data_IF_245963033601
#
_entry.id   IF_245963033601
#
_cell.length_a   1.000
_cell.length_b   1.000
_cell.length_c   1.000
_cell.angle_alpha   90.00
_cell.angle_beta   90.00
_cell.angle_gamma   90.00
#
_symmetry.space_group_name_H-M   'P 1'
#
loop_
_entity.id
_entity.type
_entity.pdbx_description
1 polymer ?
#
# COMPACT_ATOMS: atom_id res chain seq x y z
N UNK A 1 23.22 22.89 -8.14
CA UNK A 1 22.04 22.06 -8.16
C UNK A 1 21.57 22.36 -9.89
N UNK A 2 21.88 23.26 -10.55
CA UNK A 2 21.33 23.63 -12.19
C UNK A 2 21.87 22.69 -13.04
N UNK A 3 22.99 22.17 -12.95
CA UNK A 3 23.71 20.94 -14.09
C UNK A 3 23.05 20.22 -13.95
N UNK A 4 21.81 19.76 -14.09
CA UNK A 4 20.78 18.87 -14.26
C UNK A 4 19.09 18.88 -14.68
N UNK A 5 19.25 20.22 -14.64
CA UNK A 5 17.93 21.30 -15.12
C UNK A 5 16.93 20.71 -14.16
N UNK A 6 17.01 19.96 -12.60
CA UNK A 6 15.97 19.64 -12.18
C UNK A 6 16.15 19.54 -10.64
N UNK A 7 15.24 19.70 -9.65
CA UNK A 7 15.26 19.19 -8.21
C UNK A 7 15.51 17.93 -7.74
N UNK A 8 16.87 17.92 -6.62
CA UNK A 8 17.55 16.40 -6.48
C UNK A 8 17.14 16.85 -4.63
N UNK A 9 16.68 15.98 -3.92
CA UNK A 9 15.83 16.25 -2.58
C UNK A 9 16.59 14.85 -1.99
N UNK A 10 17.26 14.71 -0.78
CA UNK A 10 17.50 13.68 -0.12
C UNK A 10 17.05 14.12 1.50
N UNK A 11 16.42 12.54 2.06
CA UNK A 11 16.04 12.83 3.55
C UNK A 11 16.18 11.68 4.06
N UNK A 12 17.06 11.68 5.06
CA UNK A 12 18.07 10.83 5.81
C UNK A 12 16.93 10.41 7.38
N UNK A 13 17.16 9.46 7.95
CA UNK A 13 16.90 9.17 9.30
C UNK A 13 17.73 8.20 9.66
N UNK A 14 17.78 8.13 10.49
CA UNK A 14 18.77 7.73 12.02
C UNK A 14 18.01 7.39 12.59
N UNK A 15 17.73 6.13 13.57
CA UNK A 15 17.14 5.86 15.16
C UNK A 15 18.33 4.67 15.76
N UNK A 16 18.56 5.32 17.02
CA UNK A 16 19.44 4.49 18.05
C UNK A 16 18.72 4.03 19.27
N UNK A 17 19.21 3.59 19.41
CA UNK A 17 18.42 2.80 21.14
C UNK A 17 19.79 2.37 21.92
N UNK A 18 20.25 2.86 22.89
CA UNK A 18 20.81 2.26 24.09
C UNK A 18 19.91 0.96 25.31
N UNK A 19 20.73 -0.06 25.58
CA UNK A 19 19.81 -0.66 26.23
C UNK A 19 20.46 -0.38 27.84
N UNK A 20 19.75 -0.81 28.71
CA UNK A 20 20.20 -0.55 30.22
C UNK A 20 20.14 -2.00 30.44
N UNK A 21 20.66 -3.10 31.04
CA UNK A 21 19.83 -4.66 31.36
C UNK A 21 19.32 -3.95 32.86
N UNK A 22 18.27 -4.42 33.05
CA UNK A 22 17.31 -4.69 34.55
C UNK A 22 17.27 -5.87 35.08
N UNK A 23 17.90 -6.51 35.53
CA UNK A 23 18.09 -7.99 36.18
C UNK A 23 16.72 -8.10 36.89
N UNK A 24 15.61 -7.26 36.70
CA UNK A 24 14.21 -7.13 37.31
C UNK A 24 13.12 -7.39 36.80
N UNK A 25 13.10 -6.74 35.73
CA UNK A 25 12.73 -6.81 34.56
C UNK A 25 12.93 -8.25 33.28
N UNK A 26 14.18 -8.21 33.17
CA UNK A 26 15.18 -9.52 32.35
C UNK A 26 16.03 -10.69 33.55
N UNK A 27 15.78 -11.35 34.08
CA UNK A 27 16.24 -12.13 35.13
C UNK A 27 16.84 -12.68 34.40
N UNK A 28 16.37 -13.68 33.58
CA UNK A 28 17.20 -14.93 32.39
C UNK A 28 18.36 -13.88 31.78
N UNK A 29 17.91 -12.70 31.28
CA UNK A 29 19.04 -12.25 30.56
C UNK A 29 18.95 -12.34 29.03
N UNK A 30 18.30 -12.89 28.43
CA UNK A 30 17.65 -13.13 27.27
C UNK A 30 16.71 -12.43 26.12
N UNK A 31 16.26 -11.34 27.24
CA UNK A 31 14.92 -10.38 26.51
C UNK A 31 16.13 -9.12 25.48
N UNK A 32 17.00 -8.85 26.55
CA UNK A 32 17.97 -7.79 25.86
C UNK A 32 18.90 -8.12 24.85
N UNK A 33 19.11 -8.01 23.70
CA UNK A 33 20.34 -8.09 22.64
C UNK A 33 21.63 -7.96 23.40
N UNK A 34 22.90 -8.61 23.01
CA UNK A 34 23.85 -8.86 23.35
C UNK A 34 24.25 -7.55 23.52
N UNK A 35 24.28 -6.97 22.33
CA UNK A 35 24.59 -5.37 22.12
C UNK A 35 24.03 -4.34 22.49
N UNK A 36 24.43 -3.05 23.61
CA UNK A 36 24.16 -2.88 24.34
C UNK A 36 23.20 -1.34 23.71
N UNK A 37 24.23 -0.87 22.09
CA UNK A 37 24.02 0.10 21.08
C UNK A 37 23.16 -0.80 19.95
N UNK A 38 21.81 -0.33 20.00
CA UNK A 38 21.31 -0.73 18.16
C UNK A 38 20.85 0.49 17.64
N UNK A 39 20.92 0.05 16.20
CA UNK A 39 20.77 1.38 15.02
C UNK A 39 20.48 1.05 14.23
N UNK A 40 19.28 1.80 13.16
CA UNK A 40 18.54 1.51 12.32
C UNK A 40 18.54 3.17 11.62
N UNK A 41 18.12 2.77 10.01
CA UNK A 41 18.33 4.36 9.57
C UNK A 41 17.60 3.93 7.67
N UNK A 42 17.18 5.02 7.26
CA UNK A 42 17.02 4.42 5.78
C UNK A 42 17.57 6.32 5.15
N UNK A 43 18.24 6.66 3.76
CA UNK A 43 18.03 7.37 2.89
C UNK A 43 17.34 7.46 1.57
N UNK A 44 16.53 8.60 1.30
CA UNK A 44 15.03 8.60 0.07
C UNK A 44 16.44 9.56 -0.42
N UNK A 45 16.25 9.83 -1.70
CA UNK A 45 16.83 10.63 -2.65
C UNK A 45 15.66 10.82 -4.08
N UNK A 46 15.23 11.73 -4.07
CA UNK A 46 14.46 11.87 -4.82
C UNK A 46 14.44 13.03 -6.30
N UNK A 47 14.51 13.07 -7.55
CA UNK A 47 15.10 13.72 -7.99
C UNK A 47 13.89 14.13 -8.91
N UNK A 48 13.12 15.50 -9.48
CA UNK A 48 11.98 15.65 -10.60
C UNK A 48 12.62 17.08 -11.32
N UNK A 49 12.26 16.62 -12.25
CA UNK A 49 12.07 17.51 -13.31
C UNK A 49 10.98 17.55 -14.47
N UNK A 50 10.02 18.64 -14.48
CA UNK A 50 9.20 18.37 -15.72
C UNK A 50 7.95 17.79 -14.99
N UNK A 51 7.30 16.69 -16.00
CA UNK A 51 6.69 15.54 -15.64
C UNK A 51 7.25 14.09 -14.85
N UNK A 52 8.55 14.46 -14.88
CA UNK A 52 9.62 12.82 -14.67
C UNK A 52 9.53 13.05 -12.93
N UNK A 53 9.55 12.14 -12.11
CA UNK A 53 10.33 12.08 -10.95
C UNK A 53 10.53 10.82 -10.79
N UNK A 54 11.44 10.60 -10.22
CA UNK A 54 12.19 9.54 -9.57
C UNK A 54 12.47 9.33 -8.44
N UNK A 55 12.75 8.38 -7.85
CA UNK A 55 13.26 8.08 -6.25
C UNK A 55 13.70 6.62 -6.12
N UNK A 56 14.31 7.07 -5.01
CA UNK A 56 15.51 5.75 -4.66
C UNK A 56 15.61 5.72 -2.92
N UNK A 57 15.97 4.87 -2.03
CA UNK A 57 15.40 4.83 -1.05
C UNK A 57 16.42 3.67 -0.41
N UNK A 58 17.31 3.67 0.01
CA UNK A 58 18.74 2.50 0.72
C UNK A 58 18.41 2.94 2.49
N UNK A 59 17.89 1.13 2.81
CA UNK A 59 17.31 0.67 4.39
C UNK A 59 18.81 0.15 4.35
N UNK A 60 18.73 0.15 6.15
CA UNK A 60 19.95 -0.73 7.02
C UNK A 60 19.02 -0.77 8.28
N UNK A 61 19.08 -2.18 8.05
CA UNK A 61 18.35 -2.73 9.54
C UNK A 61 19.56 -4.19 10.01
N UNK A 62 20.55 -3.66 9.63
CA UNK A 62 21.27 -4.50 10.71
C UNK A 62 21.55 -5.29 11.45
N UNK A 63 21.43 -4.14 12.49
CA UNK A 63 21.29 -4.09 13.93
C UNK A 63 19.94 -3.47 14.45
N UNK A 64 18.75 -4.08 14.28
CA UNK A 64 17.46 -3.00 14.02
C UNK A 64 17.17 -3.38 15.67
N UNK A 65 16.70 -2.02 15.79
CA UNK A 65 16.26 -1.89 17.24
C UNK A 65 15.15 -2.69 17.98
N UNK A 66 15.10 -3.06 19.31
CA UNK A 66 14.19 -4.35 19.64
C UNK A 66 12.98 -3.66 19.35
N UNK A 67 11.92 -5.01 19.26
CA UNK A 67 10.77 -4.95 19.12
C UNK A 67 10.50 -4.19 17.29
N UNK A 68 11.33 -4.20 16.46
CA UNK A 68 11.42 -4.24 15.31
C UNK A 68 11.28 -5.76 14.63
N UNK A 69 10.10 -5.80 13.58
CA UNK A 69 10.21 -7.01 12.70
C UNK A 69 11.48 -7.77 12.45
N UNK A 70 11.82 -8.92 13.12
CA UNK A 70 13.18 -9.84 12.88
C UNK A 70 13.45 -9.93 11.81
N UNK A 71 12.54 -9.35 10.40
CA UNK A 71 12.29 -9.82 9.03
C UNK A 71 12.70 -8.57 8.44
N UNK A 72 13.18 -7.58 8.85
CA UNK A 72 13.32 -6.39 8.23
C UNK A 72 15.39 -6.90 8.36
N UNK A 73 15.91 -7.80 9.32
CA UNK A 73 17.36 -7.59 9.67
C UNK A 73 17.93 -7.60 8.42
N UNK A 74 18.63 -7.07 7.16
CA UNK A 74 19.56 -6.56 6.41
C UNK A 74 19.98 -5.00 5.94
N UNK A 75 19.86 -5.02 4.79
CA UNK A 75 20.32 -3.39 4.23
C UNK A 75 19.80 -3.94 2.26
N UNK A 76 19.84 -2.78 2.12
CA UNK A 76 19.48 -2.70 0.30
C UNK A 76 18.98 -1.51 0.15
N UNK A 77 18.90 -1.56 -1.68
CA UNK A 77 17.80 -0.63 -1.93
C UNK A 77 16.43 -1.21 -2.47
N UNK A 78 15.24 -0.73 -1.47
CA UNK A 78 14.22 -1.39 -1.03
C UNK A 78 12.96 -0.99 -1.77
N UNK A 79 12.99 0.43 -2.31
CA UNK A 79 12.19 1.54 -2.80
C UNK A 79 13.38 2.16 -3.91
N UNK A 80 12.90 1.69 -5.34
CA UNK A 80 12.63 2.56 -6.33
C UNK A 80 11.74 2.88 -7.40
N UNK A 81 11.66 4.01 -7.37
CA UNK A 81 10.79 4.39 -8.79
C UNK A 81 11.02 5.28 -9.97
N UNK A 82 10.63 5.32 -11.12
CA UNK A 82 10.35 6.14 -11.73
C UNK A 82 8.83 6.74 -12.32
N UNK A 83 8.38 7.74 -12.24
CA UNK A 83 7.03 8.13 -12.57
C UNK A 83 6.75 9.34 -13.22
N UNK A 84 6.08 9.02 -14.09
CA UNK A 84 5.76 10.53 -15.20
C UNK A 84 4.07 10.75 -15.52
N UNK A 85 4.10 12.10 -15.09
CA UNK A 85 2.83 12.68 -14.91
C UNK A 85 2.79 13.63 -16.15
N UNK A 86 1.53 13.31 -16.64
CA UNK A 86 1.47 14.09 -17.50
C UNK A 86 -0.07 14.45 -18.19
N UNK A 87 -0.86 15.67 -18.04
CA UNK A 87 -2.47 15.74 -18.39
C UNK A 87 -3.00 14.98 -17.26
N UNK A 88 -3.96 13.94 -18.19
CA UNK A 88 -4.76 13.06 -17.58
C UNK A 88 -4.19 11.90 -17.18
N UNK A 89 -2.70 11.52 -17.38
CA UNK A 89 -2.13 10.12 -17.22
C UNK A 89 -0.85 10.47 -15.99
N UNK A 90 -1.15 9.59 -14.80
CA UNK A 90 -0.05 8.75 -14.01
C UNK A 90 0.39 7.97 -14.10
N UNK A 91 1.80 7.88 -14.76
CA UNK A 91 2.54 6.17 -14.57
C UNK A 91 3.22 6.13 -13.97
N UNK A 92 3.72 4.99 -13.64
CA UNK A 92 4.74 4.88 -11.99
C UNK A 92 5.15 3.13 -12.02
N UNK A 93 6.66 3.16 -12.36
CA UNK A 93 7.00 2.11 -12.64
C UNK A 93 8.50 1.64 -11.67
N UNK A 94 8.18 0.42 -10.98
CA UNK A 94 8.49 0.45 -9.61
C UNK A 94 7.93 0.09 -8.42
N UNK A 95 8.73 0.97 -7.45
CA UNK A 95 7.80 0.65 -6.27
C UNK A 95 6.70 1.69 -6.26
N UNK A 96 5.66 1.41 -5.60
CA UNK A 96 4.84 2.26 -5.63
C UNK A 96 3.30 1.73 -4.03
N UNK A 97 2.79 2.79 -3.59
CA UNK A 97 1.93 2.64 -2.64
C UNK A 97 0.56 3.28 -3.63
N UNK A 98 -0.45 2.47 -3.01
CA UNK A 98 -1.92 2.73 -4.01
C UNK A 98 -3.25 1.78 -3.10
N UNK A 99 -4.13 2.35 -2.95
CA UNK A 99 -5.50 1.81 -2.43
C UNK A 99 -6.64 2.10 -3.23
N UNK A 100 -6.97 0.85 -3.25
CA UNK A 100 -8.64 0.84 -3.82
C UNK A 100 -9.75 1.16 -2.90
N UNK A 101 -10.79 2.22 -3.06
CA UNK A 101 -11.53 2.97 -2.07
C UNK A 101 -11.29 2.73 -0.57
N UNK A 102 -12.03 1.99 0.48
CA UNK A 102 -11.78 1.84 1.85
C UNK A 102 -10.44 0.73 2.04
N UNK A 103 -9.77 0.30 1.09
CA UNK A 103 -8.69 -0.51 0.85
C UNK A 103 -9.24 -2.06 1.28
N UNK A 104 -10.56 -2.31 1.29
CA UNK A 104 -10.66 -3.69 1.55
C UNK A 104 -10.48 -5.08 0.46
N UNK A 105 -10.20 -4.56 -0.38
CA UNK A 105 -9.21 -5.58 -1.56
C UNK A 105 -7.96 -5.04 -2.09
N UNK A 106 -8.06 -3.83 -1.58
CA UNK A 106 -6.42 -3.66 -1.76
C UNK A 106 -5.86 -2.35 -1.28
N UNK A 107 -4.72 -2.76 -0.48
CA UNK A 107 -4.13 -1.19 0.43
C UNK A 107 -2.78 -1.99 0.35
N UNK A 108 -2.13 -1.14 -0.20
CA UNK A 108 -0.35 -1.00 -0.29
C UNK A 108 -0.06 0.16 0.10
N UNK A 109 0.94 0.05 1.54
CA UNK A 109 1.23 1.43 2.47
C UNK A 109 2.02 0.81 3.04
N UNK A 110 2.88 2.04 3.78
CA UNK A 110 4.37 2.00 4.92
C UNK A 110 3.38 2.47 6.23
N UNK A 111 3.77 1.71 7.32
CA UNK A 111 3.48 2.29 8.68
C UNK A 111 5.07 1.91 9.26
N UNK A 112 5.80 2.65 9.46
CA UNK A 112 7.20 2.07 9.74
C UNK A 112 7.24 2.56 11.37
N UNK A 113 6.10 2.89 12.24
CA UNK A 113 6.35 2.91 13.83
C UNK A 113 5.99 1.41 14.14
N UNK A 114 5.23 0.45 12.61
CA UNK A 114 4.93 -1.21 13.16
C UNK A 114 6.21 -1.93 12.34
N UNK A 115 6.86 -1.38 11.80
CA UNK A 115 7.47 -2.23 10.94
C UNK A 115 6.90 -2.46 9.57
N UNK A 116 5.99 -2.14 9.47
CA UNK A 116 5.08 -2.13 8.06
C UNK A 116 5.24 -1.70 6.53
N UNK A 117 5.64 -2.16 5.64
CA UNK A 117 5.93 -1.63 4.27
C UNK A 117 5.47 -2.81 3.20
N UNK A 118 4.85 -2.95 2.93
CA UNK A 118 4.04 -3.55 1.73
C UNK A 118 3.89 -3.07 -0.04
N UNK A 119 4.76 -2.20 0.28
CA UNK A 119 5.05 -1.36 -1.41
C UNK A 119 4.45 -2.27 -2.85
N UNK A 120 4.00 -1.91 -3.42
CA UNK A 120 4.05 -3.11 -4.44
C UNK A 120 5.26 -2.67 -5.60
N UNK A 121 5.95 -3.70 -5.98
CA UNK A 121 7.05 -3.26 -6.94
C UNK A 121 6.93 -4.26 -7.90
N UNK A 122 6.07 -3.28 -9.38
CA UNK A 122 5.56 -3.47 -10.29
C UNK A 122 5.25 -1.80 -11.12
N UNK A 123 4.02 -2.08 -12.20
CA UNK A 123 4.27 -0.87 -12.72
C UNK A 123 2.53 -0.13 -11.78
N UNK A 124 2.32 0.92 -12.33
CA UNK A 124 0.58 1.65 -11.87
C UNK A 124 0.39 2.33 -12.96
N UNK A 125 -1.04 2.93 -13.13
CA UNK A 125 -1.21 3.87 -14.34
C UNK A 125 -2.99 4.07 -13.67
N UNK A 126 -2.97 5.74 -13.57
CA UNK A 126 -3.80 6.52 -13.15
C UNK A 126 -4.23 7.41 -14.02
N UNK A 127 -5.46 7.22 -14.76
CA UNK A 127 -6.26 7.95 -15.57
C UNK A 127 -7.16 9.05 -14.71
N UNK A 128 -7.26 10.11 -14.89
CA UNK A 128 -8.14 11.44 -14.71
C UNK A 128 -9.18 11.99 -15.90
N UNK A 129 -10.14 11.24 -15.97
CA UNK A 129 -10.65 11.51 -17.60
C UNK A 129 -11.89 12.28 -16.96
N UNK A 130 -12.44 13.33 -18.37
CA UNK A 130 -13.04 14.13 -17.48
C UNK A 130 -14.19 13.59 -16.99
N UNK A 131 -15.39 14.82 -16.52
CA UNK A 131 -16.83 13.86 -15.79
C UNK A 131 -16.55 13.64 -14.96
N UNK A 132 -15.30 13.71 -14.07
CA UNK A 132 -14.85 12.97 -12.42
C UNK A 132 -14.82 11.73 -12.72
N UNK A 133 -14.63 10.98 -13.47
CA UNK A 133 -13.88 9.42 -14.48
C UNK A 133 -12.45 9.14 -13.85
N UNK A 134 -12.19 8.96 -12.75
CA UNK A 134 -10.52 8.07 -12.48
C UNK A 134 -10.68 6.55 -12.75
N UNK A 135 -9.96 6.27 -13.50
CA UNK A 135 -9.57 4.63 -13.61
C UNK A 135 -8.52 4.57 -13.01
N UNK A 136 -8.01 3.49 -12.33
CA UNK A 136 -6.13 3.04 -11.87
C UNK A 136 -6.28 1.65 -12.38
N UNK A 137 -5.24 1.05 -12.77
CA UNK A 137 -4.09 -0.06 -12.82
C UNK A 137 -3.27 -0.21 -11.84
N UNK A 138 -3.26 -1.38 -11.56
CA UNK A 138 -1.99 -1.93 -10.74
C UNK A 138 -1.40 -3.42 -11.23
N UNK A 139 -0.24 -3.47 -11.38
CA UNK A 139 0.45 -5.07 -11.57
C UNK A 139 1.79 -4.97 -10.59
N UNK A 140 2.03 -6.54 -10.42
CA UNK A 140 3.37 -6.56 -9.30
C UNK A 140 2.92 -7.66 -8.14
N UNK A 141 4.83 -7.29 -7.40
CA UNK A 141 4.35 -8.26 -6.11
C UNK A 141 4.78 -7.18 -5.36
N UNK A 142 4.35 -7.87 -4.42
CA UNK A 142 4.13 -7.04 -2.74
C UNK A 142 5.49 -7.17 -2.34
N UNK A 143 6.21 -5.97 -1.74
CA UNK A 143 7.37 -6.37 -1.02
C UNK A 143 6.78 -6.50 0.48
N UNK A 144 8.21 -7.85 0.93
CA UNK A 144 7.80 -8.41 2.14
C UNK A 144 9.51 -8.36 2.39
N UNK A 145 9.98 -7.29 3.35
CA UNK A 145 11.06 -6.91 4.01
C UNK A 145 12.25 -6.46 2.92
N UNK A 146 13.41 -7.47 2.55
CA UNK A 146 14.16 -7.03 1.44
C UNK A 146 13.52 -7.43 0.00
N UNK A 147 12.60 -8.46 0.03
CA UNK A 147 12.11 -8.98 -0.80
C UNK A 147 10.67 -8.65 -1.24
N UNK A 148 10.80 -9.15 -2.38
CA UNK A 148 9.04 -9.73 -3.36
C UNK A 148 8.70 -10.55 -2.55
N UNK A 149 7.50 -10.73 -2.82
CA UNK A 149 6.71 -12.13 -2.37
C UNK A 149 6.18 -12.66 -3.62
N UNK A 150 6.27 -14.34 -3.92
CA UNK A 150 5.97 -15.07 -4.94
C UNK A 150 4.55 -14.78 -6.03
N UNK A 151 3.63 -13.82 -5.06
CA UNK A 151 2.30 -13.51 -5.35
C UNK A 151 2.47 -12.60 -7.18
N UNK A 152 1.37 -12.27 -7.72
CA UNK A 152 1.42 -11.50 -8.89
C UNK A 152 0.18 -10.49 -8.28
N UNK A 153 0.19 -10.04 -8.39
CA UNK A 153 -1.09 -9.21 -7.91
C UNK A 153 -1.61 -8.20 -9.16
N UNK A 154 -2.70 -7.68 -9.49
CA UNK A 154 -3.44 -7.78 -10.85
C UNK A 154 -4.61 -6.70 -10.04
N UNK A 155 -4.72 -5.40 -10.36
CA UNK A 155 -5.95 -4.90 -10.03
C UNK A 155 -6.15 -3.75 -10.88
N UNK A 156 -7.59 -3.26 -10.81
CA UNK A 156 -8.22 -2.25 -11.98
C UNK A 156 -9.14 -1.80 -10.63
N UNK A 157 -9.52 -0.36 -10.41
CA UNK A 157 -10.39 -0.15 -9.53
C UNK A 157 -11.22 1.52 -10.92
N UNK A 158 -12.43 1.71 -10.66
CA UNK A 158 -12.56 2.71 -11.11
C UNK A 158 -13.63 3.54 -10.49
N UNK A 159 -13.61 5.28 -9.98
CA UNK A 159 -14.40 6.24 -9.70
C UNK A 159 -14.88 6.63 -10.23
N UNK A 160 -16.20 7.35 -9.91
CA UNK A 160 -16.63 8.12 -10.90
C UNK A 160 -17.61 9.11 -9.86
N UNK A 161 -16.92 10.68 -9.83
CA UNK A 161 -17.61 11.66 -9.02
C UNK A 161 -18.81 12.07 -9.88
N UNK A 162 -20.14 11.55 -9.75
CA UNK A 162 -21.29 12.19 -10.51
C UNK A 162 -21.83 13.37 -10.63
N UNK A 163 -21.73 14.66 -9.64
CA UNK A 163 -21.55 15.57 -9.56
C UNK A 163 -20.86 15.80 -10.53
N UNK A 164 -19.62 15.92 -11.21
CA UNK A 164 -19.25 16.32 -12.01
C UNK A 164 -19.54 16.13 -13.53
N UNK A 165 -20.47 14.93 -13.90
CA UNK A 165 -20.75 14.45 -15.16
C UNK A 165 -22.27 14.98 -14.65
N UNK A 166 -23.14 15.33 -13.88
CA UNK A 166 -24.85 15.97 -13.76
C UNK A 166 -24.66 17.16 -13.32
N UNK A 167 -25.09 17.91 -14.27
CA UNK A 167 -25.28 19.48 -13.88
C UNK A 167 -26.54 19.64 -12.90
N UNK A 168 -27.44 18.97 -12.41
CA UNK A 168 -28.84 18.82 -11.45
C UNK A 168 -27.64 18.71 -9.99
N UNK A 169 -27.17 17.25 -10.27
CA UNK A 169 -26.69 17.06 -8.79
C UNK A 169 -25.75 17.95 -7.84
N UNK A 170 -24.73 18.98 -9.19
CA UNK A 170 -23.67 20.29 -8.66
C UNK A 170 -24.58 21.61 -8.19
N UNK A 171 -25.92 21.55 -9.04
CA UNK A 171 -26.69 22.83 -8.33
C UNK A 171 -28.03 22.39 -7.15
N UNK A 172 -28.04 21.15 -6.73
CA UNK A 172 -28.66 20.71 -5.61
C UNK A 172 -27.46 20.49 -4.50
N UNK A 173 -26.44 20.67 -4.92
CA UNK A 173 -25.20 20.63 -3.57
C UNK A 173 -24.77 19.07 -3.20
N UNK A 174 -25.88 18.26 -4.05
CA UNK A 174 -25.32 17.09 -3.96
C UNK A 174 -24.25 15.65 -4.80
N UNK A 175 -23.40 15.54 -3.81
CA UNK A 175 -22.21 14.78 -4.26
C UNK A 175 -22.52 13.45 -4.20
N UNK A 176 -22.27 12.73 -5.13
CA UNK A 176 -22.61 11.18 -5.61
C UNK A 176 -21.10 10.64 -6.11
N UNK A 177 -20.60 9.62 -5.33
CA UNK A 177 -19.82 8.72 -5.51
C UNK A 177 -19.74 7.61 -5.72
N UNK A 178 -19.56 6.69 -6.93
CA UNK A 178 -19.76 5.77 -7.15
C UNK A 178 -18.24 4.85 -7.68
N UNK A 179 -18.06 3.67 -7.50
CA UNK A 179 -16.78 3.04 -7.20
C UNK A 179 -16.76 1.47 -7.58
N UNK A 180 -15.79 0.85 -8.14
CA UNK A 180 -15.38 -0.69 -8.40
C UNK A 180 -14.48 -1.27 -8.47
N UNK A 181 -13.87 -2.00 -7.81
CA UNK A 181 -12.70 -2.56 -7.80
C UNK A 181 -12.96 -4.20 -8.23
N UNK A 182 -12.10 -4.52 -8.95
CA UNK A 182 -11.49 -5.82 -9.29
C UNK A 182 -9.95 -6.31 -9.10
N UNK A 183 -9.50 -7.47 -8.33
CA UNK A 183 -8.11 -7.66 -7.75
C UNK A 183 -8.01 -9.26 -8.21
N UNK A 184 -7.07 -9.69 -8.62
CA UNK A 184 -6.60 -11.09 -8.52
C UNK A 184 -5.34 -10.90 -8.07
N UNK A 185 -4.98 -12.02 -7.58
CA UNK A 185 -3.74 -12.68 -6.65
C UNK A 185 -3.20 -14.06 -7.75
N UNK A 186 -2.54 -13.78 -8.71
CA UNK A 186 -1.79 -15.18 -8.69
C UNK A 186 -0.70 -15.56 -7.83
N UNK A 187 -0.62 -17.20 -7.54
CA UNK A 187 0.06 -17.71 -6.78
C UNK A 187 -0.10 -19.26 -6.73
N UNK A 188 1.29 -19.84 -7.56
CA UNK A 188 1.07 -21.31 -7.03
C UNK A 188 1.18 -22.08 -5.46
N UNK A 189 0.36 -22.79 -5.71
CA UNK A 189 0.29 -23.75 -3.63
C UNK A 189 1.79 -24.36 -4.43
N UNK A 190 2.50 -24.65 -3.28
CA UNK A 190 3.67 -25.14 -2.96
C UNK A 190 3.25 -26.96 -2.74
N UNK A 191 1.81 -26.87 -1.66
CA UNK A 191 1.61 -28.11 -0.93
C UNK A 191 0.87 -28.81 -1.86
N UNK A 192 1.64 -30.23 -2.44
CA UNK A 192 0.49 -30.82 -3.26
C UNK A 192 -0.95 -31.16 -2.75
N UNK A 193 -1.08 -30.98 -1.62
CA UNK A 193 -2.10 -32.29 -0.33
C UNK A 193 -3.19 -31.02 -0.71
N UNK A 194 -2.55 -29.51 -0.34
CA UNK A 194 -3.49 -28.50 -0.52
C UNK A 194 -4.22 -28.23 -1.61
N UNK A 195 -5.33 -27.98 -2.13
CA UNK A 195 -5.55 -27.99 -3.38
C UNK A 195 -6.17 -26.80 -3.26
N UNK A 196 -4.75 -25.34 -2.88
CA UNK A 196 -5.14 -24.26 -3.20
C UNK A 196 -5.38 -23.67 -4.59
N UNK A 197 -6.06 -22.62 -4.75
CA UNK A 197 -6.93 -21.85 -5.57
C UNK A 197 -5.11 -21.34 -6.21
N UNK A 198 -4.92 -21.56 -7.72
CA UNK A 198 -3.47 -20.68 -7.92
C UNK A 198 -3.73 -19.43 -8.60
N UNK A 199 -5.16 -18.90 -8.74
CA UNK A 199 -5.71 -17.30 -8.86
C UNK A 199 -7.04 -16.77 -7.95
N UNK A 200 -6.38 -16.31 -7.14
CA UNK A 200 -7.74 -15.23 -6.05
C UNK A 200 -7.96 -14.30 -6.87
N UNK A 201 -9.73 -14.12 -6.67
CA UNK A 201 -9.96 -12.73 -7.30
C UNK A 201 -10.90 -12.51 -6.11
N UNK A 202 -10.95 -10.70 -5.82
CA UNK A 202 -12.11 -9.90 -4.93
C UNK A 202 -12.26 -9.06 -6.16
N UNK A 203 -13.67 -8.69 -5.40
CA UNK A 203 -14.17 -7.72 -6.05
C UNK A 203 -14.77 -6.10 -4.78
N UNK A 204 -14.87 -5.25 -5.19
CA UNK A 204 -15.36 -4.20 -4.31
C UNK A 204 -16.12 -3.62 -5.17
N UNK A 205 -17.52 -2.92 -4.53
CA UNK A 205 -18.16 -1.75 -4.76
C UNK A 205 -18.32 -0.72 -3.69
N UNK A 206 -18.22 0.50 -4.18
CA UNK A 206 -18.30 1.64 -3.34
C UNK A 206 -19.96 2.90 -3.77
N UNK A 207 -20.24 3.09 -2.82
CA UNK A 207 -21.24 4.46 -2.41
C UNK A 207 -20.52 4.78 -1.83
N UNK A 208 -21.06 6.33 -2.28
CA UNK A 208 -20.70 7.70 -1.20
C UNK A 208 -21.80 8.73 -1.99
N UNK A 209 -22.35 9.08 -0.91
CA UNK A 209 -22.91 10.34 -0.73
C UNK A 209 -22.11 11.83 -0.02
N UNK A 210 -22.78 13.14 -0.34
CA UNK A 210 -22.58 13.92 0.27
C UNK A 210 -23.52 14.82 0.71
N UNK A 211 -24.29 15.83 1.32
CA UNK A 211 -25.24 16.93 1.41
C UNK A 211 -25.11 17.44 2.87
N UNK A 212 -25.19 18.81 2.92
CA UNK A 212 -25.37 19.84 3.26
C UNK A 212 -24.77 19.48 5.04
N UNK A 213 -23.19 18.91 4.71
CA UNK A 213 -22.31 18.49 6.18
C UNK A 213 -22.67 16.95 6.42
N UNK A 214 -23.22 16.01 5.70
CA UNK A 214 -23.80 14.62 5.71
C UNK A 214 -22.82 13.91 5.03
N UNK A 215 -22.20 13.07 5.51
CA UNK A 215 -21.11 12.22 4.51
C UNK A 215 -21.41 10.66 4.69
N UNK A 216 -22.00 10.50 3.60
CA UNK A 216 -21.93 8.95 3.90
C UNK A 216 -20.92 7.93 2.78
N UNK A 217 -20.69 7.08 3.26
CA UNK A 217 -19.67 5.78 2.54
C UNK A 217 -19.72 4.66 2.95
N UNK A 218 -20.12 3.50 1.64
CA UNK A 218 -20.43 2.14 2.07
C UNK A 218 -19.53 1.38 0.95
N UNK A 219 -18.46 0.55 1.57
CA UNK A 219 -17.88 -0.54 0.30
C UNK A 219 -18.20 -1.74 0.69
N UNK A 220 -18.76 -2.66 0.14
CA UNK A 220 -18.97 -3.91 -0.13
C UNK A 220 -17.86 -4.93 -0.49
N UNK A 221 -17.58 -5.67 -0.16
CA UNK A 221 -16.33 -6.78 -0.61
C UNK A 221 -17.10 -8.10 -0.63
N UNK A 222 -16.60 -9.12 -1.90
CA UNK A 222 -16.61 -10.23 -2.15
C UNK A 222 -14.90 -10.88 -2.40
N UNK A 223 -14.59 -11.96 -2.07
CA UNK A 223 -13.42 -12.42 -1.83
C UNK A 223 -14.01 -14.26 -2.39
N UNK A 224 -13.31 -14.82 -4.11
CA UNK A 224 -13.74 -16.26 -3.63
C UNK A 224 -13.14 -16.80 -2.71
N UNK A 225 -13.13 -17.99 -2.69
CA UNK A 225 -12.17 -18.65 -1.77
C UNK A 225 -11.01 -18.54 -1.94
N UNK A 226 -10.20 -18.37 -0.57
CA UNK A 226 -8.58 -18.40 -0.23
C UNK A 226 -7.92 -18.96 0.67
N UNK A 227 -8.40 -20.17 0.57
CA UNK A 227 -8.00 -21.08 2.22
C UNK A 227 -5.96 -21.14 2.11
N UNK A 228 -5.85 -20.48 3.45
CA UNK A 228 -4.60 -20.24 3.89
C UNK A 228 -4.60 -20.26 4.95
N UNK A 229 -3.22 -20.41 5.51
CA UNK A 229 -2.78 -20.33 6.92
C UNK A 229 -3.49 -19.57 8.12
N UNK A 230 -3.75 -18.22 7.84
CA UNK A 230 -4.31 -16.94 8.59
C UNK A 230 -5.69 -17.65 8.96
N UNK A 231 -6.31 -18.24 7.25
CA UNK A 231 -7.78 -18.03 8.30
C UNK A 231 -7.90 -20.14 8.23
N UNK A 232 -7.33 -20.67 8.71
CA UNK A 232 -7.04 -21.96 8.58
C UNK A 232 -7.73 -23.17 7.57
N UNK A 233 -7.10 -22.76 6.88
CA UNK A 233 -7.29 -23.33 4.96
C UNK A 233 -9.08 -23.34 5.35
N UNK A 234 -9.48 -22.68 5.22
CA UNK A 234 -11.38 -22.49 5.07
C UNK A 234 -11.61 -21.94 3.53
N UNK A 235 -11.99 -23.32 3.25
CA UNK A 235 -12.69 -23.52 1.78
C UNK A 235 -13.84 -22.71 1.66
N UNK A 236 -14.41 -21.33 2.11
CA UNK A 236 -15.11 -20.62 1.47
C UNK A 236 -15.19 -19.94 1.09
N UNK A 237 -16.08 -18.53 0.08
CA UNK A 237 -15.75 -16.78 -0.10
C UNK A 237 -15.66 -15.93 1.23
N UNK A 238 -14.94 -15.14 1.16
CA UNK A 238 -15.49 -14.13 1.77
C UNK A 238 -16.54 -12.93 1.87
N UNK A 239 -16.98 -12.27 2.69
CA UNK A 239 -17.82 -11.15 2.24
C UNK A 239 -17.72 -9.68 3.65
N UNK A 240 -17.12 -8.35 2.88
CA UNK A 240 -16.87 -7.71 4.27
C UNK A 240 -17.53 -6.29 3.67
N UNK A 241 -18.95 -5.70 4.55
CA UNK A 241 -19.16 -4.28 4.31
C UNK A 241 -18.63 -3.31 5.25
N UNK A 242 -17.90 -2.48 4.92
CA UNK A 242 -17.85 -1.23 5.77
C UNK A 242 -18.81 0.02 5.45
N UNK A 243 -19.63 0.78 6.01
CA UNK A 243 -19.98 1.95 6.14
C UNK A 243 -19.52 2.72 7.24
N UNK A 244 -20.07 4.19 6.77
CA UNK A 244 -19.47 5.40 7.70
C UNK A 244 -20.43 6.41 7.61
N UNK A 245 -20.46 7.28 8.46
CA UNK A 245 -21.63 8.27 8.14
C UNK A 245 -20.73 9.10 9.47
N UNK A 246 -20.68 10.56 8.93
CA UNK A 246 -19.80 11.87 9.45
C UNK A 246 -21.07 13.19 9.14
N UNK A 247 -20.84 13.64 10.10
CA UNK A 247 -21.81 14.87 9.96
C UNK A 247 -21.05 15.86 10.94
N UNK A 248 -20.29 17.04 9.92
CA UNK A 248 -19.86 18.45 10.51
C UNK A 248 -20.89 20.09 10.03
#
# INVERSE_FOLDING_TARGET
TDALGGTLRAVVQMDAQLYVRDSVLDPAGDYYPDERALGQGWALFTYERGNLRMGMRYENYQNAILGFPTGYRGEGITYRYVQWQQGKFDITVGNFFEQFGQGLVFRAYEERGLGLDNAMDGSRIIARLPKGLTLKGVIGRQRVYFANSDGILRGTDAEWALREAVPALDKMGLGINLGASFVSKFQRGFDPLLNLPANVGSWAYRLGANYRGIDLKAEYAYKINDPNFDNGYIYKPGEALVATATYS
#
